data_IF_459435543705
#
_entry.id   IF_459435543705
#
_cell.length_a   1.000
_cell.length_b   1.000
_cell.length_c   1.000
_cell.angle_alpha   90.00
_cell.angle_beta   90.00
_cell.angle_gamma   90.00
#
_symmetry.space_group_name_H-M   'P 1'
#
loop_
_entity.id
_entity.type
_entity.pdbx_description
1 polymer ?
#
# COMPACT_ATOMS: atom_id res chain seq x y z
N UNK A 1 9.35 6.20 -10.72
CA UNK A 1 10.28 5.31 -9.90
C UNK A 1 11.24 5.95 -9.44
N UNK A 2 11.42 6.19 -8.34
CA UNK A 2 13.25 6.56 -7.77
C UNK A 2 13.61 5.40 -7.21
N UNK A 3 14.85 5.86 -7.12
CA UNK A 3 16.01 4.46 -6.36
C UNK A 3 17.10 5.38 -5.33
N UNK A 4 16.72 4.77 -3.81
CA UNK A 4 17.72 5.45 -3.31
C UNK A 4 18.77 4.29 -2.87
N UNK A 5 20.05 4.32 -3.62
CA UNK A 5 21.57 3.40 -2.70
C UNK A 5 22.02 3.98 -1.71
N UNK A 6 22.98 3.37 -0.91
CA UNK A 6 23.27 3.77 -0.27
C UNK A 6 23.94 2.26 0.66
N UNK A 7 25.27 2.38 1.20
CA UNK A 7 25.39 1.00 2.30
C UNK A 7 24.20 0.53 3.36
N UNK A 8 24.33 -0.22 3.66
CA UNK A 8 23.02 -0.55 4.74
C UNK A 8 23.50 0.22 5.87
N UNK A 9 22.46 0.37 6.72
CA UNK A 9 22.82 1.53 8.02
C UNK A 9 23.04 3.17 7.93
N UNK A 10 22.48 3.04 6.42
CA UNK A 10 22.37 4.59 6.71
C UNK A 10 21.27 5.20 6.23
N UNK A 11 20.25 4.97 7.41
CA UNK A 11 19.04 5.52 7.01
C UNK A 11 18.27 5.57 5.74
N UNK A 12 18.35 4.91 4.89
CA UNK A 12 17.20 4.59 3.59
C UNK A 12 16.04 4.23 3.87
N UNK A 13 15.79 4.20 4.68
CA UNK A 13 14.12 3.53 5.74
C UNK A 13 13.87 4.92 5.90
N UNK A 14 14.49 5.93 6.75
CA UNK A 14 14.01 6.91 7.64
C UNK A 14 14.23 7.67 6.50
N UNK A 15 14.93 8.35 5.11
CA UNK A 15 14.65 9.12 4.49
C UNK A 15 13.22 8.50 3.71
N UNK A 16 12.65 7.34 3.08
CA UNK A 16 11.46 6.93 2.77
C UNK A 16 10.23 7.50 3.71
N UNK A 17 10.65 7.20 5.11
CA UNK A 17 9.85 7.42 6.31
C UNK A 17 9.31 9.22 5.89
N UNK A 18 10.09 9.62 6.04
CA UNK A 18 10.26 11.03 6.38
C UNK A 18 9.49 11.35 5.49
N UNK A 19 9.86 11.20 3.84
CA UNK A 19 9.59 12.25 3.00
C UNK A 19 8.08 11.42 3.17
N UNK A 20 7.12 9.87 3.02
CA UNK A 20 6.47 9.70 3.19
C UNK A 20 5.14 10.60 4.17
N UNK A 21 5.95 11.01 5.34
CA UNK A 21 5.67 11.79 6.26
C UNK A 21 4.71 12.94 5.77
N UNK A 22 6.02 13.73 4.88
CA UNK A 22 6.07 14.78 4.38
C UNK A 22 4.75 15.04 3.27
N UNK A 23 4.62 14.14 2.80
CA UNK A 23 3.57 14.03 2.18
C UNK A 23 2.00 14.22 2.57
N UNK A 24 1.83 13.06 3.74
CA UNK A 24 0.77 12.98 4.11
C UNK A 24 0.28 14.44 4.77
N UNK A 25 1.50 15.20 5.34
CA UNK A 25 0.96 16.66 6.07
C UNK A 25 0.94 17.67 5.05
N UNK A 26 1.07 17.28 3.96
CA UNK A 26 1.08 18.30 2.73
C UNK A 26 -0.27 17.84 1.78
N UNK A 27 -1.14 16.73 2.62
CA UNK A 27 -2.49 16.16 2.10
C UNK A 27 -2.16 15.43 0.47
N UNK A 28 -0.61 14.89 0.14
CA UNK A 28 -0.11 14.59 -1.11
C UNK A 28 -0.02 13.19 -1.15
N UNK A 29 0.09 12.83 -0.21
CA UNK A 29 0.13 11.42 -0.09
C UNK A 29 -1.41 10.04 -0.34
N UNK A 30 -1.19 9.55 -1.43
CA UNK A 30 -2.42 8.98 -1.49
C UNK A 30 -2.31 7.23 -0.97
N UNK A 31 -0.85 6.50 -0.18
CA UNK A 31 -0.67 5.62 0.21
C UNK A 31 0.46 5.35 0.43
N UNK A 32 1.31 4.61 1.58
CA UNK A 32 2.16 3.97 1.91
C UNK A 32 2.39 2.84 2.43
N UNK A 33 3.62 2.18 2.40
CA UNK A 33 3.59 0.84 2.61
C UNK A 33 5.14 0.48 2.76
N UNK A 34 5.66 -0.08 4.01
CA UNK A 34 7.29 -0.21 4.59
C UNK A 34 6.88 -1.58 4.91
N UNK A 35 7.98 -2.16 4.36
CA UNK A 35 8.75 -3.56 4.59
C UNK A 35 9.54 -3.38 5.24
N UNK A 36 9.44 -4.37 6.81
CA UNK A 36 10.65 -4.23 7.78
C UNK A 36 10.99 -5.60 7.43
N UNK A 37 12.21 -5.99 7.39
CA UNK A 37 12.94 -7.13 7.51
C UNK A 37 13.23 -8.14 8.54
N UNK A 38 12.97 -7.70 9.80
CA UNK A 38 13.22 -8.30 11.18
C UNK A 38 11.76 -9.04 11.56
N UNK A 39 10.60 -8.05 10.89
CA UNK A 39 9.10 -8.67 11.45
C UNK A 39 8.68 -9.33 10.52
N UNK A 40 8.58 -10.76 10.88
CA UNK A 40 8.12 -11.48 9.62
C UNK A 40 6.34 -11.32 9.04
N UNK A 41 5.65 -10.30 10.04
CA UNK A 41 4.22 -9.75 9.49
C UNK A 41 4.37 -8.70 9.04
N UNK A 42 5.47 -7.75 8.96
CA UNK A 42 5.88 -7.05 7.77
C UNK A 42 6.74 -6.86 6.67
N UNK A 43 6.96 -8.53 6.86
CA UNK A 43 7.81 -9.14 5.50
C UNK A 43 7.20 -9.91 4.68
N UNK A 44 5.94 -9.57 4.64
CA UNK A 44 5.34 -9.93 3.46
C UNK A 44 4.36 -8.59 2.94
N UNK A 45 4.28 -9.37 1.54
CA UNK A 45 3.84 -8.42 0.24
C UNK A 45 2.23 -8.48 0.30
N UNK A 46 1.84 -9.87 1.06
CA UNK A 46 0.32 -10.72 1.06
C UNK A 46 -0.59 -9.39 1.28
N UNK A 47 0.01 -8.50 2.07
CA UNK A 47 -1.53 -7.44 2.88
C UNK A 47 -0.45 -5.84 1.75
N UNK A 48 -0.16 -5.56 1.00
CA UNK A 48 0.54 -4.32 0.13
C UNK A 48 -0.44 -4.39 -0.20
N UNK A 49 -1.35 -5.06 -1.13
CA UNK A 49 -2.23 -4.33 -2.01
C UNK A 49 -3.47 -3.82 -1.66
N UNK A 50 -3.80 -4.75 -0.48
CA UNK A 50 -5.26 -4.88 0.54
C UNK A 50 -4.96 -3.23 1.08
N UNK A 51 -3.99 -2.90 2.08
CA UNK A 51 -3.20 -2.04 2.82
C UNK A 51 -3.46 -0.88 1.64
N UNK A 52 -2.45 -0.85 0.51
CA UNK A 52 -2.95 0.71 -0.46
C UNK A 52 -4.27 0.73 -1.31
N UNK A 53 -4.85 -0.37 -1.15
CA UNK A 53 -6.55 -0.39 -1.64
C UNK A 53 -7.27 0.68 -0.34
N UNK A 54 -7.35 0.47 0.83
CA UNK A 54 -7.64 0.50 2.03
C UNK A 54 -7.22 2.71 2.00
N UNK A 55 -6.30 2.49 1.73
CA UNK A 55 -5.96 4.21 1.92
C UNK A 55 -5.94 4.61 0.83
N UNK A 56 -5.89 4.22 -0.56
CA UNK A 56 -6.37 4.81 -1.34
C UNK A 56 -7.94 5.65 -1.15
N UNK A 57 -8.90 4.43 -0.57
CA UNK A 57 -10.21 4.56 -0.64
C UNK A 57 -10.59 5.62 0.70
N UNK A 58 -10.04 6.06 1.40
CA UNK A 58 -9.88 6.85 2.67
C UNK A 58 -9.53 8.18 2.05
N UNK A 59 -8.49 8.12 1.10
CA UNK A 59 -7.72 9.34 0.59
C UNK A 59 -8.58 10.05 -0.61
N UNK A 60 -9.47 9.05 -1.21
CA UNK A 60 -10.16 9.69 -2.21
C UNK A 60 -11.73 8.90 -1.83
N UNK A 61 -12.55 10.02 -1.12
CA UNK A 61 -14.00 9.05 -1.43
C UNK A 61 -14.80 8.58 -2.12
N UNK A 62 -14.64 9.03 -3.57
CA UNK A 62 -14.79 8.44 -4.67
C UNK A 62 -14.69 7.04 -5.28
N UNK A 63 -13.11 6.76 -4.55
CA UNK A 63 -12.81 5.07 -4.83
C UNK A 63 -13.47 4.19 -3.72
N UNK A 64 -13.92 4.93 -3.16
CA UNK A 64 -13.98 4.32 -1.65
C UNK A 64 -15.18 3.01 -2.17
N UNK A 65 -16.79 3.38 -2.84
CA UNK A 65 -17.50 2.48 -3.20
C UNK A 65 -17.12 1.09 -3.78
N UNK A 66 -16.19 1.52 -4.60
CA UNK A 66 -15.59 1.10 -5.69
C UNK A 66 -14.71 0.02 -5.30
N UNK A 67 -14.27 0.39 -4.34
CA UNK A 67 -13.16 -0.51 -3.12
C UNK A 67 -13.94 -1.72 -2.12
N UNK A 68 -15.30 -0.95 -1.48
CA UNK A 68 -15.86 -1.84 -1.16
C UNK A 68 -16.50 -2.46 -1.90
N UNK A 69 -17.21 -2.92 -3.30
CA UNK A 69 -17.69 -3.61 -4.13
C UNK A 69 -16.93 -4.76 -4.37
N UNK A 70 -15.72 -4.03 -4.46
CA UNK A 70 -14.30 -5.30 -4.68
C UNK A 70 -14.40 -6.06 -4.01
N UNK A 71 -14.24 -5.94 -2.64
CA UNK A 71 -14.26 -6.62 -1.05
C UNK A 71 -15.50 -7.40 -1.33
N UNK A 72 -16.65 -6.50 -1.44
CA UNK A 72 -18.05 -7.49 -1.30
C UNK A 72 -18.11 -8.79 -2.58
N UNK A 73 -17.59 -8.50 -3.72
CA UNK A 73 -17.91 -9.67 -4.68
C UNK A 73 -16.44 -10.64 -4.42
N UNK A 74 -15.07 -10.06 -4.14
CA UNK A 74 -14.47 -11.36 -3.52
C UNK A 74 -13.96 -11.04 -2.00
N UNK A 75 -14.44 -11.60 -1.11
CA UNK A 75 -14.39 -11.73 0.64
C UNK A 75 -12.93 -12.33 0.51
N UNK A 76 -12.13 -13.06 -0.39
CA UNK A 76 -11.18 -13.38 -0.43
C UNK A 76 -9.91 -13.05 -0.22
N UNK A 77 -10.26 -12.00 -1.12
CA UNK A 77 -9.17 -10.88 -1.90
C UNK A 77 -8.17 -10.87 -1.27
N UNK A 78 -8.65 -10.57 0.18
CA UNK A 78 -6.96 -10.09 1.02
C UNK A 78 -5.94 -11.33 1.65
N UNK A 79 -6.65 -12.53 1.31
CA UNK A 79 -5.92 -13.62 1.19
C UNK A 79 -5.24 -13.85 0.58
N UNK A 80 -5.93 -13.87 -1.11
CA UNK A 80 -5.70 -14.39 -2.41
C UNK A 80 -4.16 -14.21 -3.00
N UNK A 81 -3.62 -14.52 -3.65
CA UNK A 81 -2.69 -13.93 -4.57
C UNK A 81 -2.28 -12.65 -4.26
N UNK A 82 -0.75 -12.30 -3.95
CA UNK A 82 -0.89 -10.61 -4.50
C UNK A 82 -0.75 -10.19 -6.04
N UNK A 83 -0.83 -10.84 -7.39
CA UNK A 83 -0.85 -10.64 -8.18
C UNK A 83 -2.43 -10.26 -8.66
N UNK A 84 -3.80 -11.23 -7.91
CA UNK A 84 -4.96 -10.84 -7.67
C UNK A 84 -5.68 -10.02 -6.66
N UNK A 85 -4.59 -9.73 -5.63
CA UNK A 85 -4.94 -8.48 -5.13
C UNK A 85 -5.28 -7.09 -5.91
N UNK A 86 -3.45 -7.39 -6.94
CA UNK A 86 -3.71 -5.93 -7.41
C UNK A 86 -4.65 -5.84 -8.50
N UNK A 87 -4.92 -6.49 -9.43
CA UNK A 87 -5.74 -6.90 -10.10
C UNK A 87 -6.79 -6.39 -9.88
N UNK A 88 -7.54 -7.05 -8.47
CA UNK A 88 -8.72 -7.12 -8.06
C UNK A 88 -9.01 -5.52 -7.50
N UNK A 89 -8.47 -5.02 -6.68
CA UNK A 89 -8.29 -4.22 -5.50
C UNK A 89 -7.81 -2.86 -5.99
N UNK A 90 -6.57 -2.80 -7.13
CA UNK A 90 -5.61 -1.62 -7.59
C UNK A 90 -6.09 -1.18 -9.22
N UNK A 91 -6.25 -2.42 -10.41
CA UNK A 91 -6.60 -1.90 -11.52
C UNK A 91 -7.59 -1.81 -12.12
N UNK A 92 -8.74 -3.19 -11.52
CA UNK A 92 -10.10 -3.08 -12.02
C UNK A 92 -10.64 -3.74 -10.59
N UNK A 93 -10.97 -2.45 -9.93
CA UNK A 93 -11.78 -2.94 -8.60
C UNK A 93 -13.28 -3.04 -9.02
N UNK A 94 -13.80 -3.59 -9.99
CA UNK A 94 -15.08 -3.58 -11.07
C UNK A 94 -16.06 -5.02 -11.60
#
# INVERSE_FOLDING_TARGET
VRWLYRPAGAGKSAIAQTFAQLCAENGTLLGSFFFWRADSTRNNAQRLFTTLALQMAISIPELRATVDAAVAHNPFSPTSSIQSQCETLIIQPW
#
